data_IF_899268497117
#
_entry.id   IF_899268497117
#
_cell.length_a   1.000
_cell.length_b   1.000
_cell.length_c   1.000
_cell.angle_alpha   90.00
_cell.angle_beta   90.00
_cell.angle_gamma   90.00
#
_symmetry.space_group_name_H-M   'P 1'
#
loop_
_entity.id
_entity.type
_entity.pdbx_description
1 polymer ?
#
# COMPACT_ATOMS: atom_id res chain seq x y z
N UNK A 1 57.52 -16.56 -8.09
CA UNK A 1 56.59 -17.16 -8.65
C UNK A 1 54.98 -16.79 -8.06
N UNK A 2 54.30 -17.13 -8.55
CA UNK A 2 52.49 -16.38 -8.24
C UNK A 2 52.27 -15.17 -7.66
N UNK A 3 51.45 -14.51 -8.20
CA UNK A 3 50.52 -13.68 -9.24
C UNK A 3 49.42 -14.75 -9.03
N UNK A 4 48.30 -14.38 -8.83
CA UNK A 4 47.01 -13.96 -8.91
C UNK A 4 46.24 -13.59 -7.41
N UNK A 5 45.27 -12.38 -7.05
CA UNK A 5 44.62 -12.17 -6.25
C UNK A 5 44.36 -10.46 -6.71
N UNK A 6 44.20 -9.98 -7.56
CA UNK A 6 43.59 -8.35 -8.10
C UNK A 6 42.92 -8.01 -8.70
N UNK A 7 41.94 -8.95 -9.48
CA UNK A 7 41.47 -8.93 -10.31
C UNK A 7 39.38 -9.04 -10.01
N UNK A 8 38.86 -8.63 -9.22
CA UNK A 8 37.70 -8.71 -8.60
C UNK A 8 36.83 -7.32 -8.21
N UNK A 9 37.87 -6.38 -8.46
CA UNK A 9 37.47 -5.01 -7.52
C UNK A 9 37.31 -4.03 -8.95
N UNK A 10 37.27 -3.52 -10.10
CA UNK A 10 37.09 -3.45 -11.01
C UNK A 10 35.69 -3.14 -11.93
N UNK A 11 34.36 -4.20 -11.81
CA UNK A 11 33.91 -4.55 -12.41
C UNK A 11 32.47 -3.57 -11.65
N UNK A 12 32.61 -2.81 -11.02
CA UNK A 12 31.24 -2.28 -10.12
C UNK A 12 31.80 -0.80 -10.26
N UNK A 13 33.03 -0.13 -10.29
CA UNK A 13 33.25 1.31 -10.32
C UNK A 13 33.01 1.43 -12.23
N UNK A 14 32.51 0.44 -12.82
CA UNK A 14 32.86 0.82 -14.36
C UNK A 14 30.91 1.32 -14.68
N UNK A 15 30.09 0.75 -13.76
CA UNK A 15 28.27 1.51 -14.29
C UNK A 15 27.98 2.45 -13.68
N UNK A 16 28.96 3.61 -13.05
CA UNK A 16 27.88 4.57 -12.51
C UNK A 16 28.96 5.78 -13.86
N UNK A 17 29.87 5.67 -13.87
CA UNK A 17 30.64 6.76 -15.27
C UNK A 17 30.00 6.93 -16.45
N UNK A 18 30.09 5.57 -17.02
CA UNK A 18 29.29 5.63 -18.56
C UNK A 18 28.03 6.23 -18.94
N UNK A 19 27.17 6.84 -17.69
CA UNK A 19 26.16 7.63 -18.29
C UNK A 19 26.21 9.18 -18.76
N UNK A 20 27.42 9.54 -18.33
CA UNK A 20 27.54 11.26 -18.12
C UNK A 20 28.20 11.57 -19.59
N UNK A 21 28.61 10.65 -20.25
CA UNK A 21 29.42 11.07 -21.69
C UNK A 21 27.92 10.97 -23.11
N UNK A 22 27.49 10.46 -22.69
CA UNK A 22 26.58 9.97 -24.15
C UNK A 22 25.13 10.96 -24.56
N UNK A 23 25.66 12.46 -24.15
CA UNK A 23 24.47 13.02 -24.31
C UNK A 23 24.70 14.17 -25.79
N UNK A 24 25.60 14.13 -26.30
CA UNK A 24 26.30 15.07 -27.52
C UNK A 24 26.44 13.80 -28.93
N UNK A 25 25.44 13.90 -29.28
CA UNK A 25 25.29 13.20 -30.98
C UNK A 25 23.93 13.10 -31.34
N UNK A 26 23.00 13.96 -32.14
CA UNK A 26 22.12 13.02 -32.65
C UNK A 26 21.01 13.79 -33.48
N UNK A 27 20.82 14.95 -34.11
CA UNK A 27 19.82 15.46 -34.85
C UNK A 27 19.84 14.70 -35.55
N UNK A 28 18.34 14.32 -36.12
CA UNK A 28 17.87 14.24 -37.31
C UNK A 28 16.35 13.71 -37.82
N UNK A 29 15.95 13.98 -39.07
CA UNK A 29 14.30 14.01 -38.65
C UNK A 29 13.11 12.99 -39.66
N UNK A 30 12.64 12.36 -39.44
CA UNK A 30 11.67 11.65 -40.14
C UNK A 30 10.12 12.07 -40.72
N UNK A 31 9.52 12.47 -41.88
CA UNK A 31 8.28 12.88 -42.07
C UNK A 31 6.75 12.01 -42.29
N UNK A 32 6.01 13.15 -42.12
CA UNK A 32 4.30 12.81 -42.20
C UNK A 32 3.75 11.79 -42.99
N UNK A 33 2.60 11.59 -42.48
CA UNK A 33 1.32 11.13 -43.54
C UNK A 33 0.14 10.66 -42.68
N UNK A 34 -0.71 11.52 -43.32
CA UNK A 34 -2.04 11.40 -42.88
C UNK A 34 -2.90 10.60 -43.33
N UNK A 35 -4.01 9.93 -43.45
CA UNK A 35 -5.67 10.02 -43.55
C UNK A 35 -6.55 9.39 -42.58
N UNK A 36 -7.54 9.82 -43.02
CA UNK A 36 -8.88 10.01 -42.08
C UNK A 36 -9.60 8.93 -41.64
N UNK A 37 -10.49 8.83 -40.33
CA UNK A 37 -11.66 8.75 -39.85
C UNK A 37 -13.34 8.53 -40.73
N UNK A 38 -14.14 7.76 -40.38
CA UNK A 38 -14.84 7.79 -38.82
C UNK A 38 -15.27 6.25 -38.71
N UNK A 39 -16.46 6.35 -37.52
CA UNK A 39 -16.50 6.69 -36.19
C UNK A 39 -17.23 6.07 -35.35
N UNK A 40 -17.25 5.79 -33.82
CA UNK A 40 -18.72 5.15 -32.91
C UNK A 40 -18.72 3.89 -32.79
N UNK A 41 -17.88 2.99 -32.21
CA UNK A 41 -17.82 1.91 -31.48
C UNK A 41 -16.83 1.14 -31.07
N UNK A 42 -15.40 1.98 -31.21
CA UNK A 42 -14.05 1.37 -31.00
C UNK A 42 -13.50 1.84 -29.54
N UNK A 43 -14.17 2.66 -28.96
CA UNK A 43 -13.23 3.98 -28.12
C UNK A 43 -12.84 3.28 -26.61
N UNK A 44 -13.52 1.89 -26.27
CA UNK A 44 -13.33 1.15 -25.06
C UNK A 44 -12.45 0.13 -25.05
N UNK A 45 -12.12 -0.35 -26.41
CA UNK A 45 -11.03 -1.74 -26.35
C UNK A 45 -9.42 -0.79 -27.12
N UNK A 46 -9.50 0.05 -27.44
CA UNK A 46 -8.19 0.87 -27.71
C UNK A 46 -7.58 2.04 -27.10
N UNK A 47 -8.06 1.63 -25.54
CA UNK A 47 -7.55 2.72 -24.79
C UNK A 47 -6.24 1.83 -23.98
N UNK A 48 -6.16 1.11 -24.02
CA UNK A 48 -5.24 -0.29 -23.69
C UNK A 48 -4.34 -1.07 -24.33
N UNK A 49 -4.46 -0.68 -26.04
CA UNK A 49 -4.13 -1.56 -26.84
C UNK A 49 -3.08 -0.66 -27.71
N UNK A 50 -2.13 0.47 -27.35
CA UNK A 50 -1.22 1.46 -28.01
C UNK A 50 -0.28 1.36 -26.82
N UNK A 51 0.60 0.32 -26.03
CA UNK A 51 1.88 0.40 -26.21
C UNK A 51 2.80 -0.26 -27.03
N UNK A 52 3.34 0.58 -28.00
CA UNK A 52 4.02 0.71 -29.25
C UNK A 52 5.33 -0.38 -28.65
N UNK A 53 5.64 -1.40 -29.44
CA UNK A 53 6.51 -2.41 -29.18
C UNK A 53 7.51 -1.52 -29.29
N UNK A 54 8.53 -1.43 -27.79
CA UNK A 54 10.00 -0.60 -27.82
C UNK A 54 11.05 -1.60 -28.49
N UNK A 55 11.58 -1.14 -29.60
CA UNK A 55 12.93 -1.87 -29.92
C UNK A 55 13.80 -1.98 -29.29
N UNK A 56 14.91 -2.52 -29.34
CA UNK A 56 16.21 -2.94 -28.76
C UNK A 56 16.60 -2.22 -28.17
N UNK A 57 16.88 -1.38 -27.14
CA UNK A 57 18.05 -0.77 -26.53
C UNK A 57 17.43 0.75 -26.11
N UNK A 58 17.63 1.11 -24.57
CA UNK A 58 17.60 2.49 -23.75
C UNK A 58 16.54 2.91 -22.90
N UNK A 59 15.72 2.99 -21.37
CA UNK A 59 16.99 2.90 -21.16
C UNK A 59 15.93 2.46 -19.72
N UNK A 60 16.84 2.32 -18.66
CA UNK A 60 16.29 2.00 -17.17
C UNK A 60 15.84 4.08 -16.63
N UNK A 61 15.31 4.26 -16.67
CA UNK A 61 14.48 5.85 -16.20
C UNK A 61 14.38 5.90 -15.32
N UNK A 62 14.89 7.12 -13.90
CA UNK A 62 14.41 7.42 -12.65
C UNK A 62 13.01 7.90 -12.69
N UNK A 63 12.49 8.30 -13.57
CA UNK A 63 11.16 8.59 -13.96
C UNK A 63 9.93 7.33 -14.14
N UNK A 64 11.14 6.31 -14.70
CA UNK A 64 9.68 5.30 -14.71
C UNK A 64 10.08 3.98 -13.67
N UNK A 65 11.12 4.18 -13.14
CA UNK A 65 10.73 3.82 -11.30
C UNK A 65 9.76 4.13 -10.18
N UNK A 66 9.93 5.61 -10.53
CA UNK A 66 8.88 6.46 -9.69
C UNK A 66 7.78 5.90 -9.77
N UNK A 67 7.34 5.97 -11.37
CA UNK A 67 5.89 5.35 -11.76
C UNK A 67 5.74 4.07 -11.40
N UNK A 68 6.43 2.71 -11.48
CA UNK A 68 6.50 1.79 -10.96
C UNK A 68 5.97 1.83 -9.24
N UNK A 69 7.10 2.06 -8.39
CA UNK A 69 6.82 2.37 -6.78
C UNK A 69 5.25 3.22 -6.98
N UNK A 70 4.81 4.33 -7.52
CA UNK A 70 3.51 4.90 -7.91
C UNK A 70 1.89 3.90 -7.84
N UNK A 71 2.44 2.67 -8.47
CA UNK A 71 1.45 1.92 -9.00
C UNK A 71 1.50 0.30 -8.22
N UNK A 72 2.31 0.47 -7.13
CA UNK A 72 2.19 -0.93 -6.43
C UNK A 72 3.04 -2.48 -7.19
N UNK A 73 3.94 -1.92 -8.06
CA UNK A 73 4.54 -2.73 -9.14
C UNK A 73 5.73 -3.30 -9.19
N UNK A 74 6.37 -3.03 -7.51
CA UNK A 74 7.76 -3.53 -7.17
C UNK A 74 8.01 -5.11 -7.01
N UNK A 75 6.89 -5.61 -6.95
CA UNK A 75 6.95 -6.84 -6.58
C UNK A 75 7.38 -7.73 -7.73
N UNK A 76 7.95 -7.09 -8.99
CA UNK A 76 8.47 -7.38 -10.22
C UNK A 76 9.37 -7.09 -11.32
N UNK A 77 9.75 -5.90 -10.09
CA UNK A 77 11.41 -4.70 -10.38
C UNK A 77 12.41 -6.07 -10.62
N UNK A 78 13.34 -5.75 -11.37
CA UNK A 78 14.64 -5.88 -11.00
C UNK A 78 15.23 -6.05 -9.85
N UNK A 79 15.24 -4.77 -9.27
CA UNK A 79 15.72 -5.13 -8.27
C UNK A 79 15.34 -5.45 -6.91
N UNK A 80 14.42 -5.46 -7.16
CA UNK A 80 13.35 -6.40 -5.93
C UNK A 80 13.70 -8.42 -6.32
N UNK A 81 14.09 -8.56 -7.63
CA UNK A 81 14.65 -9.79 -7.68
C UNK A 81 16.38 -10.37 -7.61
N UNK A 82 16.71 -8.76 -7.40
CA UNK A 82 18.27 -9.15 -7.23
C UNK A 82 18.16 -8.69 -5.37
N UNK A 83 17.26 -8.51 -4.72
CA UNK A 83 16.80 -8.58 -2.85
C UNK A 83 16.82 -9.93 -2.65
N UNK A 84 15.78 -10.52 -3.23
CA UNK A 84 15.03 -11.69 -3.56
C UNK A 84 15.97 -12.80 -3.43
N UNK A 85 17.46 -12.65 -3.70
CA UNK A 85 18.46 -13.38 -4.02
C UNK A 85 19.51 -13.27 -3.48
N UNK A 86 19.75 -12.26 -2.48
CA UNK A 86 20.48 -12.06 -1.36
C UNK A 86 20.19 -12.91 -0.02
N UNK A 87 21.63 -13.19 0.77
CA UNK A 87 21.12 -13.97 1.96
C UNK A 87 20.80 -13.06 2.69
N UNK A 88 20.31 -13.24 4.12
CA UNK A 88 19.52 -11.65 5.16
C UNK A 88 20.90 -11.15 5.89
N UNK A 89 22.28 -11.94 5.23
CA UNK A 89 23.27 -11.15 6.32
C UNK A 89 24.09 -10.25 5.18
N UNK A 90 23.58 -10.70 3.80
CA UNK A 90 24.07 -9.50 2.89
C UNK A 90 23.20 -8.12 2.94
N UNK A 91 21.71 -8.74 2.93
CA UNK A 91 20.69 -7.47 3.26
C UNK A 91 20.72 -6.63 4.27
N UNK A 92 21.25 -7.39 5.41
CA UNK A 92 22.28 -6.47 6.60
C UNK A 92 23.42 -5.26 6.09
N UNK A 93 24.03 -6.06 6.10
CA UNK A 93 25.25 -5.20 5.04
C UNK A 93 24.69 -4.41 4.25
N UNK A 94 24.25 -4.42 3.26
CA UNK A 94 23.26 -3.42 2.15
C UNK A 94 22.56 -2.34 3.09
N UNK A 95 22.11 -2.52 4.11
CA UNK A 95 21.63 -1.74 4.91
C UNK A 95 22.52 -0.85 5.72
N UNK A 96 23.68 -1.55 6.18
CA UNK A 96 24.19 -0.06 6.32
C UNK A 96 25.30 0.59 5.45
N UNK A 97 25.71 -0.44 4.45
CA UNK A 97 26.37 0.27 3.20
C UNK A 97 24.93 1.62 2.78
N UNK A 98 23.87 1.70 3.07
CA UNK A 98 23.28 2.83 3.00
C UNK A 98 22.91 3.66 4.08
N UNK A 99 23.37 2.89 4.98
CA UNK A 99 23.55 3.92 6.08
C UNK A 99 24.77 5.22 5.83
N UNK A 100 25.76 4.44 5.03
CA UNK A 100 27.12 5.21 5.23
C UNK A 100 27.54 6.08 3.76
N UNK A 101 25.71 5.86 2.89
CA UNK A 101 26.26 7.02 1.51
C UNK A 101 25.98 8.90 2.34
N UNK A 102 27.01 9.51 1.62
CA UNK A 102 26.81 10.55 2.06
C UNK A 102 25.33 11.70 1.71
N UNK A 103 24.85 12.31 2.53
CA UNK A 103 23.44 13.32 2.55
C UNK A 103 23.72 13.47 1.21
N UNK A 104 22.61 14.18 0.93
CA UNK A 104 22.46 14.62 -0.83
C UNK A 104 21.39 15.51 -0.51
N UNK A 105 21.66 16.25 -1.02
CA UNK A 105 20.46 17.71 -1.62
C UNK A 105 19.77 17.56 -2.66
N UNK A 106 20.26 16.46 -3.22
CA UNK A 106 19.50 16.30 -4.75
C UNK A 106 17.94 14.81 -4.11
N UNK A 107 16.82 15.98 -4.52
CA UNK A 107 15.68 15.39 -4.12
C UNK A 107 15.46 13.52 -4.67
N UNK A 108 15.78 13.68 -6.07
CA UNK A 108 15.70 12.20 -6.15
C UNK A 108 16.75 11.71 -6.22
N UNK A 109 17.48 11.56 -5.77
CA UNK A 109 18.89 10.78 -4.76
C UNK A 109 18.55 10.33 -3.45
N UNK A 110 18.06 11.46 -3.02
CA UNK A 110 17.21 10.98 -1.34
C UNK A 110 15.79 10.25 -1.25
N UNK A 111 14.95 10.39 -2.03
CA UNK A 111 13.61 9.18 -2.50
C UNK A 111 13.99 7.99 -3.05
N UNK A 112 15.46 7.93 -3.87
CA UNK A 112 15.91 6.81 -4.42
C UNK A 112 16.16 5.81 -2.94
N UNK A 113 17.36 6.47 -2.46
CA UNK A 113 17.48 5.98 -1.16
C UNK A 113 16.40 5.83 0.33
N UNK A 114 15.57 6.28 0.49
CA UNK A 114 14.61 6.09 0.84
C UNK A 114 13.67 4.49 -0.01
N UNK A 115 13.66 4.67 -0.83
CA UNK A 115 12.94 3.68 -1.62
C UNK A 115 13.87 2.16 -1.20
N UNK A 116 15.18 2.49 -1.57
CA UNK A 116 16.37 1.21 -1.29
C UNK A 116 16.20 0.88 0.23
N UNK A 117 16.26 1.59 1.31
CA UNK A 117 16.01 1.05 2.59
C UNK A 117 15.02 0.41 2.55
N UNK A 118 13.45 1.01 2.56
CA UNK A 118 12.22 0.45 2.81
C UNK A 118 12.08 -0.81 1.63
N UNK A 119 12.35 -0.95 0.63
CA UNK A 119 12.56 -2.56 -0.02
C UNK A 119 13.62 -3.21 0.92
N UNK A 120 15.09 -3.25 0.66
CA UNK A 120 15.79 -3.92 1.58
C UNK A 120 14.88 -4.49 3.23
N UNK A 121 14.40 -3.06 3.88
CA UNK A 121 13.61 -3.60 5.03
C UNK A 121 12.46 -4.85 4.93
N UNK A 122 11.63 -4.39 3.80
CA UNK A 122 10.38 -5.25 3.87
C UNK A 122 11.13 -6.76 3.31
N UNK A 123 11.92 -6.89 2.61
CA UNK A 123 12.88 -8.50 2.17
C UNK A 123 13.07 -8.79 3.45
N UNK A 124 14.19 -7.62 4.29
CA UNK A 124 14.94 -8.67 5.42
C UNK A 124 13.77 -9.14 6.42
N UNK A 125 12.57 -8.73 6.65
CA UNK A 125 11.58 -8.65 7.80
C UNK A 125 10.63 -9.99 6.78
N UNK A 126 10.56 -10.05 5.69
CA UNK A 126 9.87 -11.19 5.32
C UNK A 126 10.37 -12.57 5.44
N UNK A 127 11.82 -12.36 5.60
CA UNK A 127 12.99 -13.69 5.86
C UNK A 127 13.08 -13.74 7.16
N UNK A 128 13.56 -13.02 7.99
CA UNK A 128 13.80 -13.06 9.67
C UNK A 128 12.42 -12.57 10.63
N UNK A 129 11.23 -12.09 9.42
CA UNK A 129 10.20 -11.58 10.53
C UNK A 129 10.98 -10.33 11.82
N UNK A 130 9.76 -11.13 12.90
CA UNK A 130 10.21 -10.10 14.11
C UNK A 130 11.20 -9.85 14.89
N UNK A 131 12.33 -11.12 14.44
CA UNK A 131 13.50 -10.79 14.78
C UNK A 131 14.56 -9.63 14.37
N UNK A 132 13.89 -9.41 13.27
CA UNK A 132 14.33 -7.89 12.70
C UNK A 132 14.79 -7.05 13.65
N UNK A 133 13.46 -6.45 14.16
CA UNK A 133 13.19 -5.54 15.23
C UNK A 133 14.42 -4.98 15.89
N UNK A 134 14.40 -6.14 17.08
CA UNK A 134 15.26 -5.95 18.16
C UNK A 134 16.84 -5.67 17.39
N UNK A 135 17.32 -5.82 16.66
CA UNK A 135 18.29 -6.17 15.87
C UNK A 135 18.68 -4.95 15.05
N UNK A 136 17.46 -3.72 14.58
CA UNK A 136 17.56 -2.79 14.36
C UNK A 136 17.42 -1.95 15.77
N UNK A 137 16.88 -1.37 16.58
CA UNK A 137 16.54 -1.22 17.56
C UNK A 137 17.88 -1.44 18.50
N UNK A 138 19.07 -2.06 18.49
CA UNK A 138 20.29 -2.14 19.44
C UNK A 138 21.22 -1.48 18.24
N UNK A 139 20.76 -0.95 16.92
CA UNK A 139 22.13 -0.23 16.60
C UNK A 139 21.95 1.67 17.21
N UNK A 140 22.88 2.03 17.42
CA UNK A 140 22.94 3.46 17.01
C UNK A 140 21.75 4.07 17.25
N UNK A 141 21.43 5.10 18.20
CA UNK A 141 20.37 6.51 18.07
C UNK A 141 20.97 7.18 16.72
N UNK A 142 20.15 7.77 15.81
CA UNK A 142 20.02 8.30 14.90
C UNK A 142 19.22 8.43 13.85
N UNK A 143 19.04 8.90 12.97
CA UNK A 143 18.24 9.11 12.21
C UNK A 143 17.83 7.86 11.34
N UNK A 144 19.33 7.30 10.77
CA UNK A 144 19.16 5.98 10.14
C UNK A 144 18.13 4.72 10.99
N UNK A 145 18.75 4.48 12.38
CA UNK A 145 18.10 3.88 12.98
C UNK A 145 16.50 3.85 13.13
N UNK A 146 15.88 5.37 13.57
CA UNK A 146 14.57 5.93 13.51
C UNK A 146 14.15 5.54 12.11
N UNK A 147 14.28 5.92 10.74
CA UNK A 147 13.89 4.95 9.29
C UNK A 147 13.80 3.76 9.30
N UNK A 148 14.88 2.89 9.99
CA UNK A 148 14.66 1.89 9.30
C UNK A 148 13.27 1.30 10.50
N UNK A 149 13.30 1.40 11.96
CA UNK A 149 12.74 0.82 12.66
C UNK A 149 11.38 0.93 12.40
N UNK A 150 11.07 2.01 11.76
CA UNK A 150 9.46 3.00 11.51
C UNK A 150 9.27 1.37 10.43
N UNK A 151 10.34 0.94 8.95
CA UNK A 151 9.65 0.34 8.21
C UNK A 151 9.96 -1.15 8.70
N UNK A 152 10.60 -1.48 9.65
CA UNK A 152 10.63 -2.76 9.83
C UNK A 152 8.46 -2.68 11.06
N UNK A 153 8.71 -1.58 11.75
CA UNK A 153 7.41 -1.90 12.95
C UNK A 153 5.92 -1.49 11.38
N UNK A 154 6.39 -1.25 10.47
CA UNK A 154 5.41 -0.81 9.39
C UNK A 154 5.11 -2.18 8.75
N UNK A 155 6.29 -3.10 8.74
CA UNK A 155 6.01 -4.34 7.62
C UNK A 155 5.51 -5.30 8.84
N UNK A 156 5.90 -5.16 10.12
CA UNK A 156 5.52 -6.10 11.27
C UNK A 156 3.91 -5.83 11.54
N UNK A 157 3.69 -4.73 11.49
CA UNK A 157 1.60 -4.04 11.59
C UNK A 157 1.09 -4.44 10.43
N UNK A 158 1.62 -4.61 8.95
CA UNK A 158 0.85 -4.75 8.22
C UNK A 158 0.52 -6.72 8.16
N UNK A 159 1.86 -7.29 9.20
CA UNK A 159 1.55 -9.24 8.94
C UNK A 159 0.96 -9.65 10.55
N UNK A 160 1.11 -8.83 11.52
CA UNK A 160 0.93 -8.89 12.73
C UNK A 160 0.70 -7.69 14.01
N UNK A 161 -0.31 -7.17 13.78
CA UNK A 161 -0.65 -5.87 14.44
C UNK A 161 -0.65 -6.29 16.21
N UNK A 162 -0.93 -7.25 16.54
CA UNK A 162 -0.80 -7.71 18.03
C UNK A 162 0.70 -7.84 17.99
N UNK A 163 1.48 -8.20 17.63
CA UNK A 163 2.93 -8.59 17.82
C UNK A 163 3.80 -7.06 17.84
N UNK A 164 3.10 -6.15 16.36
CA UNK A 164 3.63 -4.74 16.36
C UNK A 164 3.13 -3.69 17.22
N UNK A 165 2.59 -4.27 17.85
CA UNK A 165 2.14 -2.84 19.06
C UNK A 165 3.11 -2.71 19.84
N UNK A 166 3.71 -3.71 20.51
CA UNK A 166 4.71 -3.35 21.81
C UNK A 166 5.88 -2.16 21.11
N UNK A 167 6.45 -2.62 20.32
CA UNK A 167 6.99 -1.41 19.04
C UNK A 167 6.57 -0.10 18.70
N UNK A 168 4.99 -0.10 18.01
CA UNK A 168 4.49 0.89 17.86
C UNK A 168 4.54 1.83 19.32
N UNK A 169 4.21 1.01 20.18
CA UNK A 169 3.69 2.10 21.56
C UNK A 169 5.11 2.65 21.87
N UNK A 170 6.54 1.63 22.08
CA UNK A 170 8.05 2.28 22.15
C UNK A 170 8.20 3.30 21.25
N UNK A 171 8.12 3.65 19.93
CA UNK A 171 8.12 4.04 18.91
C UNK A 171 7.87 5.24 19.17
N UNK A 172 6.38 5.26 19.69
CA UNK A 172 5.41 6.43 19.85
C UNK A 172 5.95 7.29 20.74
N UNK A 173 6.35 6.57 21.76
CA UNK A 173 7.34 7.08 23.20
C UNK A 173 8.59 7.73 23.00
N UNK A 174 9.35 6.77 21.86
CA UNK A 174 10.69 7.93 21.60
C UNK A 174 10.28 9.00 20.45
N UNK A 175 9.17 9.10 19.47
CA UNK A 175 9.30 9.76 18.63
C UNK A 175 8.10 10.86 18.50
N UNK A 176 7.23 10.27 19.75
CA UNK A 176 5.78 11.66 19.91
C UNK A 176 5.07 10.73 19.18
N UNK A 177 3.74 11.25 19.77
CA UNK A 177 1.95 10.83 19.13
C UNK A 177 1.64 11.03 17.52
N UNK A 178 2.44 11.72 16.85
CA UNK A 178 1.99 11.77 15.64
C UNK A 178 2.26 10.87 14.47
N UNK A 179 3.41 9.99 14.66
CA UNK A 179 4.21 8.85 14.33
C UNK A 179 2.70 7.70 14.27
N UNK A 180 2.36 7.49 15.11
CA UNK A 180 1.44 6.72 14.73
C UNK A 180 0.55 6.89 13.26
N UNK A 181 0.35 7.91 13.14
CA UNK A 181 -0.20 8.06 11.43
C UNK A 181 0.89 7.14 10.64
N UNK A 182 2.24 7.01 10.86
CA UNK A 182 3.05 5.88 9.68
C UNK A 182 2.67 4.87 9.40
N UNK A 183 1.57 4.21 10.82
CA UNK A 183 1.64 2.37 10.47
C UNK A 183 -0.05 2.44 10.32
N UNK A 184 -0.41 3.54 10.22
CA UNK A 184 -2.60 3.33 10.28
C UNK A 184 -2.45 2.90 8.91
N UNK A 185 -1.85 3.44 7.86
CA UNK A 185 -2.30 2.67 6.29
C UNK A 185 -1.65 1.25 6.61
N UNK A 186 -0.64 0.96 7.12
CA UNK A 186 0.16 -0.71 7.06
C UNK A 186 -0.76 -1.77 8.07
N UNK A 187 -1.31 -1.04 8.98
CA UNK A 187 -2.04 -1.95 9.77
C UNK A 187 -3.36 -2.11 9.35
N UNK A 188 -4.39 -1.00 8.88
CA UNK A 188 -5.33 -1.62 7.88
C UNK A 188 -5.74 -1.97 6.58
N UNK A 189 -4.26 -1.86 6.04
CA UNK A 189 -4.02 -2.79 4.85
C UNK A 189 -3.80 -4.19 4.90
N UNK A 190 -3.25 -4.37 6.19
CA UNK A 190 -2.91 -5.75 6.65
C UNK A 190 -4.02 -6.53 6.93
N UNK A 191 -5.05 -5.89 8.26
CA UNK A 191 -5.91 -6.51 8.79
C UNK A 191 -7.23 -6.85 7.25
N UNK A 192 -6.98 -5.70 6.57
CA UNK A 192 -8.12 -5.78 5.32
C UNK A 192 -8.00 -7.22 4.43
N UNK A 193 -6.56 -7.20 4.20
CA UNK A 193 -6.17 -8.27 2.83
C UNK A 193 -6.30 -9.89 3.84
N UNK A 194 -6.61 -9.77 5.25
CA UNK A 194 -6.49 -11.14 5.92
C UNK A 194 -8.46 -11.59 6.38
N UNK A 195 -8.94 -10.47 6.30
CA UNK A 195 -10.32 -10.50 6.56
C UNK A 195 -10.93 -10.00 7.63
N UNK A 196 -12.05 -10.24 8.12
CA UNK A 196 -13.47 -9.31 8.89
C UNK A 196 -12.83 -9.71 10.38
N UNK A 197 -12.08 -10.72 10.43
CA UNK A 197 -11.63 -11.22 12.03
C UNK A 197 -10.41 -9.86 12.59
N UNK A 198 -9.40 -10.15 11.31
CA UNK A 198 -8.57 -9.37 11.95
C UNK A 198 -8.69 -7.65 11.93
N UNK A 199 -9.66 -7.01 10.97
CA UNK A 199 -9.85 -5.55 11.35
C UNK A 199 -10.74 -5.46 12.78
N UNK A 200 -11.76 -6.68 13.08
CA UNK A 200 -12.24 -6.52 14.20
C UNK A 200 -10.88 -6.22 15.48
N UNK A 201 -10.21 -7.19 15.40
CA UNK A 201 -8.81 -7.81 16.38
C UNK A 201 -8.25 -6.38 16.53
N UNK A 202 -7.95 -5.68 15.35
CA UNK A 202 -7.60 -4.53 15.18
C UNK A 202 -8.20 -3.37 16.01
N UNK A 203 -9.66 -3.06 15.57
CA UNK A 203 -10.12 -2.21 16.48
C UNK A 203 -9.83 -2.59 18.08
N UNK A 204 -9.81 -4.08 18.57
CA UNK A 204 -9.55 -4.25 19.75
C UNK A 204 -8.72 -4.09 20.25
N UNK A 205 -7.40 -3.65 19.40
CA UNK A 205 -5.93 -3.71 20.12
C UNK A 205 -5.47 -2.01 19.76
N UNK A 206 -6.12 -1.07 19.53
CA UNK A 206 -6.20 -0.17 18.86
C UNK A 206 -6.92 1.32 19.46
N UNK A 207 -8.54 0.81 19.40
CA UNK A 207 -9.37 1.32 20.00
C UNK A 207 -9.52 2.64 19.19
N UNK A 208 -9.61 3.55 20.17
CA UNK A 208 -9.95 5.26 19.97
C UNK A 208 -8.79 5.71 19.30
N UNK A 209 -7.98 5.03 19.22
CA UNK A 209 -6.43 5.42 18.44
C UNK A 209 -6.40 4.94 17.12
N UNK A 210 -7.14 4.31 16.96
CA UNK A 210 -7.43 4.22 15.84
C UNK A 210 -8.48 4.18 14.58
N UNK A 211 -9.79 5.24 15.14
CA UNK A 211 -11.34 5.35 14.80
C UNK A 211 -11.30 6.06 14.16
N UNK A 212 -10.02 6.73 13.35
CA UNK A 212 -10.39 7.52 12.31
C UNK A 212 -9.88 6.84 10.76
N UNK A 213 -9.84 5.46 10.61
CA UNK A 213 -9.01 4.98 9.36
C UNK A 213 -10.39 3.47 8.75
N UNK A 214 -11.43 4.05 8.97
CA UNK A 214 -12.20 3.16 8.12
C UNK A 214 -12.58 2.99 6.61
N UNK A 215 -11.56 3.88 5.78
CA UNK A 215 -11.39 3.86 4.57
C UNK A 215 -10.63 2.80 3.75
N UNK A 216 -11.22 2.22 3.36
CA UNK A 216 -10.48 1.24 2.98
C UNK A 216 -9.16 1.30 2.16
N UNK A 217 -8.13 1.38 3.03
CA UNK A 217 -6.45 1.36 2.32
C UNK A 217 -6.42 0.43 1.40
N UNK A 218 -6.94 -0.67 0.77
CA UNK A 218 -7.24 -1.78 -0.29
C UNK A 218 -8.01 -2.14 -0.98
N UNK A 219 -8.80 -2.60 -1.48
CA UNK A 219 -10.13 -2.66 -2.09
C UNK A 219 -10.42 -4.47 -1.46
N UNK A 220 -11.53 -4.45 -0.64
CA UNK A 220 -11.51 -5.83 -0.18
C UNK A 220 -11.63 -7.17 -0.43
N UNK A 221 -10.73 -7.81 -0.06
CA UNK A 221 -10.27 -9.54 -1.10
C UNK A 221 -11.57 -10.01 -1.36
N UNK A 222 -11.97 -10.70 -2.18
CA UNK A 222 -12.86 -11.53 -2.28
C UNK A 222 -13.35 -12.62 -1.03
N UNK A 223 -14.82 -12.28 -1.52
CA UNK A 223 -14.75 -13.12 0.16
C UNK A 223 -15.07 -12.52 1.48
N UNK A 224 -14.82 -11.46 1.64
CA UNK A 224 -14.89 -10.72 2.80
C UNK A 224 -15.99 -10.44 3.41
N UNK A 225 -16.48 -11.05 4.61
CA UNK A 225 -17.36 -11.09 5.45
C UNK A 225 -17.38 -10.29 6.10
N UNK A 226 -18.08 -9.48 5.39
CA UNK A 226 -18.76 -7.83 5.51
C UNK A 226 -20.06 -7.72 7.08
N UNK A 227 -21.06 -8.96 7.04
CA UNK A 227 -21.76 -9.04 7.84
C UNK A 227 -20.68 -9.65 9.34
N UNK A 228 -20.03 -10.04 9.46
CA UNK A 228 -18.77 -10.51 10.54
C UNK A 228 -18.31 -9.15 11.08
N UNK A 229 -17.87 -8.42 10.07
CA UNK A 229 -17.38 -7.41 10.27
C UNK A 229 -18.39 -5.88 11.25
N UNK A 230 -19.82 -6.18 10.52
CA UNK A 230 -20.45 -5.23 10.84
C UNK A 230 -21.01 -5.59 12.33
N UNK A 231 -21.27 -6.81 13.28
CA UNK A 231 -21.83 -7.58 14.05
C UNK A 231 -20.27 -7.55 15.17
N UNK A 232 -19.21 -7.29 14.33
CA UNK A 232 -18.02 -7.98 15.38
C UNK A 232 -17.22 -6.06 16.04
N UNK A 233 -17.97 -5.21 15.06
CA UNK A 233 -17.15 -3.95 16.08
C UNK A 233 -18.73 -2.78 16.36
N UNK A 234 -18.20 -2.50 17.83
CA UNK A 234 -19.23 -1.32 17.85
C UNK A 234 -19.29 -0.30 17.17
N UNK A 235 -20.79 0.14 16.72
CA UNK A 235 -20.73 1.24 15.92
C UNK A 235 -20.83 2.62 17.11
N UNK A 236 -19.31 3.39 17.11
CA UNK A 236 -19.38 4.47 17.88
C UNK A 236 -20.25 5.76 16.97
N UNK A 237 -20.86 6.42 17.42
CA UNK A 237 -21.10 7.88 17.18
C UNK A 237 -19.90 8.29 15.89
N UNK A 238 -19.08 7.94 15.62
CA UNK A 238 -17.95 8.52 14.44
C UNK A 238 -18.02 7.48 13.59
N UNK A 239 -18.63 7.72 11.87
CA UNK A 239 -18.33 7.72 11.07
C UNK A 239 -17.56 5.84 10.06
N UNK A 240 -17.34 5.24 11.49
CA UNK A 240 -16.34 4.17 11.02
C UNK A 240 -16.71 3.23 9.84
N UNK A 241 -17.43 2.47 9.92
CA UNK A 241 -18.05 1.39 8.93
C UNK A 241 -18.87 1.85 7.80
N UNK A 242 -18.47 3.35 7.29
CA UNK A 242 -19.14 4.05 5.95
C UNK A 242 -18.98 3.79 4.88
N UNK A 243 -17.00 3.48 4.88
CA UNK A 243 -16.96 3.36 3.51
C UNK A 243 -17.05 1.44 3.75
N UNK A 244 -17.15 0.46 4.53
CA UNK A 244 -17.27 -0.47 4.34
C UNK A 244 -18.67 -1.25 3.82
N UNK A 245 -19.33 -0.46 4.39
CA UNK A 245 -21.14 -0.11 4.01
C UNK A 245 -21.05 0.30 2.59
N UNK A 246 -20.77 1.00 2.40
CA UNK A 246 -20.91 1.58 0.70
C UNK A 246 -20.05 0.33 -0.28
N UNK A 247 -19.57 -0.59 0.64
CA UNK A 247 -18.55 -1.47 -0.17
C UNK A 247 -19.51 -2.80 -0.01
N UNK A 248 -19.98 -2.94 0.82
CA UNK A 248 -20.64 -4.31 0.84
C UNK A 248 -22.06 -4.12 0.03
N UNK A 249 -22.40 -3.23 -0.21
CA UNK A 249 -23.87 -2.75 -0.48
C UNK A 249 -23.82 -2.66 -1.93
N UNK A 250 -22.37 -2.54 -2.84
CA UNK A 250 -22.03 -2.65 -3.87
C UNK A 250 -22.19 -4.28 -4.86
N UNK A 251 -21.13 -5.03 -3.76
CA UNK A 251 -21.56 -6.30 -3.72
C UNK A 251 -22.63 -7.04 -3.69
N UNK A 252 -23.31 -6.43 -2.50
CA UNK A 252 -24.72 -7.04 -2.62
C UNK A 252 -25.13 -6.68 -1.45
N UNK A 253 -26.29 -5.20 -2.25
CA UNK A 253 -27.17 -4.75 -1.65
C UNK A 253 -27.96 -5.29 -0.39
N UNK A 254 -28.59 -6.97 -0.97
CA UNK A 254 -29.88 -7.58 0.18
C UNK A 254 -29.21 -8.09 1.33
N UNK A 255 -28.01 -8.58 1.22
CA UNK A 255 -27.00 -8.72 2.41
C UNK A 255 -26.70 -7.62 2.67
N UNK A 256 -26.64 -6.67 2.65
CA UNK A 256 -26.43 -5.66 3.29
C UNK A 256 -27.59 -5.10 4.42
N UNK A 257 -28.23 -4.89 3.28
CA UNK A 257 -29.23 -4.64 4.31
C UNK A 257 -29.79 -5.46 5.29
N UNK A 258 -30.13 -6.45 5.02
CA UNK A 258 -30.26 -7.71 6.07
C UNK A 258 -29.16 -7.30 7.47
N UNK A 259 -27.95 -7.11 7.09
CA UNK A 259 -26.54 -6.70 8.03
C UNK A 259 -27.03 -5.22 8.71
N UNK A 260 -27.95 -4.28 8.04
CA UNK A 260 -27.95 -3.10 8.78
C UNK A 260 -28.92 -3.41 9.89
N UNK A 261 -29.81 -3.89 9.05
CA UNK A 261 -31.06 -4.47 10.60
C UNK A 261 -30.75 -5.33 11.44
N UNK A 262 -29.69 -5.81 10.94
CA UNK A 262 -28.82 -6.47 12.57
C UNK A 262 -28.62 -6.12 13.31
N UNK A 263 -27.86 -5.28 12.68
CA UNK A 263 -26.57 -4.20 13.67
C UNK A 263 -27.12 -3.19 13.78
N UNK A 264 -28.59 -2.53 13.69
CA UNK A 264 -29.39 -1.50 14.14
C UNK A 264 -29.93 -2.58 15.22
N UNK A 265 -30.33 -3.61 15.01
CA UNK A 265 -30.99 -4.73 16.37
C UNK A 265 -30.30 -4.26 17.59
N UNK A 266 -29.03 -5.18 17.01
CA UNK A 266 -27.97 -4.92 18.29
C UNK A 266 -27.24 -4.09 19.30
N UNK A 267 -27.72 -2.55 18.00
CA UNK A 267 -26.37 -1.37 18.41
C UNK A 267 -27.42 -0.32 18.62
N UNK A 268 -28.91 -0.87 18.43
CA UNK A 268 -29.64 0.77 18.41
C UNK A 268 -30.00 1.87 17.57
N UNK A 269 -29.55 3.12 17.43
CA UNK A 269 -29.61 4.42 17.15
C UNK A 269 -27.85 4.41 16.48
N UNK A 270 -27.14 3.86 17.31
CA UNK A 270 -25.88 3.69 16.19
C UNK A 270 -25.67 2.82 15.30
N UNK A 271 -26.28 1.56 15.32
CA UNK A 271 -26.15 0.45 13.98
C UNK A 271 -26.76 1.79 13.05
N UNK A 272 -27.79 2.13 13.18
CA UNK A 272 -28.51 2.98 12.17
C UNK A 272 -27.75 4.55 11.38
N UNK A 273 -26.80 4.51 11.62
CA UNK A 273 -25.63 5.61 11.24
C UNK A 273 -24.76 5.03 9.68
N UNK A 274 -25.09 3.70 9.05
CA UNK A 274 -24.26 2.94 8.47
C UNK A 274 -25.45 3.16 7.32
N UNK A 275 -27.16 3.52 7.87
CA UNK A 275 -28.05 4.17 6.47
C UNK A 275 -27.64 4.94 5.44
N UNK A 276 -27.25 6.39 5.73
CA UNK A 276 -26.54 7.17 4.85
C UNK A 276 -25.43 6.47 3.38
N UNK A 277 -24.73 5.44 3.94
CA UNK A 277 -23.44 4.86 3.27
C UNK A 277 -24.42 3.57 2.42
N UNK A 278 -24.88 3.21 3.07
CA UNK A 278 -25.69 1.84 2.64
C UNK A 278 -26.40 2.44 0.89
N UNK A 279 -27.44 3.66 1.37
CA UNK A 279 -27.97 4.15 -0.11
C UNK A 279 -26.89 4.58 -1.07
N UNK A 280 -25.78 5.59 -0.59
CA UNK A 280 -25.05 5.96 -1.24
C UNK A 280 -24.31 4.79 -2.02
N UNK A 281 -24.42 3.70 -1.66
CA UNK A 281 -23.66 2.50 -2.27
C UNK A 281 -24.68 2.06 -3.14
N UNK A 282 -25.72 2.00 -3.05
CA UNK A 282 -26.90 1.55 -3.55
C UNK A 282 -27.05 2.65 -5.56
N UNK A 283 -27.02 3.52 -4.94
CA UNK A 283 -26.91 5.33 -5.81
C UNK A 283 -25.49 4.71 -6.76
N UNK A 284 -24.15 4.46 -6.29
CA UNK A 284 -23.00 3.91 -6.58
C UNK A 284 -23.04 2.95 -8.19
N UNK A 285 -23.84 2.20 -7.92
CA UNK A 285 -23.96 1.08 -9.05
C UNK A 285 -24.60 1.28 -10.53
N UNK A 286 -24.97 2.35 -10.26
CA UNK A 286 -25.34 3.05 -11.94
C UNK A 286 -26.49 2.27 -12.36
N UNK A 287 -27.20 1.43 -11.98
CA UNK A 287 -28.17 0.78 -12.20
C UNK A 287 -29.70 1.42 -11.64
N UNK A 288 -30.73 1.37 -12.78
CA UNK A 288 -32.20 1.98 -12.51
C UNK A 288 -32.82 1.08 -11.62
N UNK A 289 -32.48 -0.49 -11.47
CA UNK A 289 -33.21 -0.58 -10.35
C UNK A 289 -32.31 -0.95 -9.34
N UNK A 290 -31.05 -0.87 -8.72
CA UNK A 290 -30.57 -0.25 -7.49
C UNK A 290 -31.12 1.05 -6.82
N UNK A 291 -31.32 1.73 -7.77
CA UNK A 291 -32.58 2.93 -7.60
C UNK A 291 -33.66 3.21 -6.88
N UNK A 292 -34.41 1.75 -7.63
CA UNK A 292 -35.68 1.42 -7.05
C UNK A 292 -35.84 0.70 -5.87
N UNK A 293 -34.70 -0.23 -5.98
CA UNK A 293 -34.81 -0.65 -4.74
C UNK A 293 -34.79 0.01 -3.24
N UNK A 294 -33.90 1.84 -3.31
CA UNK A 294 -33.00 2.37 -2.12
C UNK A 294 -33.84 2.83 -2.11
N UNK A 295 -35.29 3.41 -2.98
CA UNK A 295 -36.34 4.02 -2.45
C UNK A 295 -37.23 3.42 -1.48
N UNK A 296 -37.74 1.98 -2.17
CA UNK A 296 -38.84 1.22 -1.77
C UNK A 296 -38.12 0.58 -0.44
N UNK A 297 -36.59 0.55 -0.05
CA UNK A 297 -36.25 0.86 1.74
C UNK A 297 -36.10 1.19 2.45
N UNK A 298 -36.53 2.50 1.92
CA UNK A 298 -37.35 4.09 2.51
C UNK A 298 -38.02 3.92 3.54
N UNK A 299 -39.16 3.21 2.41
CA UNK A 299 -40.48 2.78 3.25
C UNK A 299 -40.25 1.50 4.30
N UNK A 300 -39.33 0.83 4.14
CA UNK A 300 -39.38 -0.58 5.35
C UNK A 300 -38.35 0.13 6.47
N UNK A 301 -37.87 1.17 6.30
CA UNK A 301 -36.96 1.88 7.46
C UNK A 301 -38.16 1.65 9.21
N UNK A 302 -37.41 1.62 10.57
CA UNK A 302 -38.01 1.73 11.37
C UNK A 302 -38.22 3.03 11.69
N UNK A 303 -39.06 3.51 12.13
CA UNK A 303 -39.80 4.53 12.42
C UNK A 303 -39.09 5.82 13.58
N UNK A 304 -38.53 4.64 14.34
CA UNK A 304 -37.88 5.41 15.21
C UNK A 304 -36.37 5.76 14.76
N UNK A 305 -36.07 6.10 13.97
CA UNK A 305 -34.68 6.80 13.20
C UNK A 305 -34.98 7.74 12.05
#
# INVERSE_FOLDING_TARGET
MKVTTLHLTCALCGAVTGILLGRLASEGPVPSGQAAVPALAKERADRVSRVSTPGPASGHDFASLLKLQMLGLLDDSPLMRDLERMSPERLRELLLEIRDLPETEDEQEMEASRVMLQSVAAELFKREGMDTIPWADGMEKGRFRTGLMQYLIAEASFVSPAQAKPWIDRFISDNGDHTLNDFRWKLMSGAQSRGAEDVIELEKLFGDQFSTILKPAIPYPEGFDYQKLFTGIQPEADRRGNHSMWYWTQVDKEAAWKGILETVKQHGKNGAYYYGALFSGAQGLEDPAARKWAVAKLDEMPDEF
#
